data_IF_114116043436
#
_entry.id   IF_114116043436
#
_cell.length_a   1.000
_cell.length_b   1.000
_cell.length_c   1.000
_cell.angle_alpha   90.00
_cell.angle_beta   90.00
_cell.angle_gamma   90.00
#
_symmetry.space_group_name_H-M   'P 1'
#
loop_
_entity.id
_entity.type
_entity.pdbx_description
1 polymer ?
#
# COMPACT_ATOMS: atom_id res chain seq x y z
N UNK A 1 0.63 -14.14 10.67
CA UNK A 1 0.18 -13.18 11.68
C UNK A 1 0.51 -12.27 11.20
N UNK A 2 0.62 -10.87 11.14
CA UNK A 2 0.92 -9.98 10.84
C UNK A 2 0.98 -8.88 12.08
N UNK A 3 1.88 -8.07 12.35
CA UNK A 3 2.34 -7.34 13.22
C UNK A 3 1.44 -6.63 14.27
N UNK A 4 1.74 -6.54 15.57
CA UNK A 4 0.81 -5.90 16.24
C UNK A 4 0.68 -4.22 15.70
N UNK A 5 -0.31 -3.60 16.44
CA UNK A 5 -0.18 -2.28 16.16
C UNK A 5 -1.33 -1.51 14.70
N UNK A 6 -1.56 -0.55 14.30
CA UNK A 6 -1.86 0.27 13.47
C UNK A 6 -1.35 0.65 12.59
N UNK A 7 -1.33 -0.13 11.22
CA UNK A 7 -0.50 0.56 9.99
C UNK A 7 -1.05 0.48 8.44
N UNK A 8 -0.55 1.41 7.52
CA UNK A 8 -1.06 1.28 6.41
C UNK A 8 0.25 0.96 5.35
N UNK A 9 0.23 0.40 4.48
CA UNK A 9 0.25 -0.90 3.39
C UNK A 9 0.23 -0.37 1.86
N UNK A 10 0.84 -0.05 1.42
CA UNK A 10 0.60 -0.39 -0.16
C UNK A 10 0.10 -1.92 -0.45
N UNK A 11 -1.02 -1.59 -1.37
CA UNK A 11 -1.62 -2.90 -1.70
C UNK A 11 -1.27 -3.36 -3.38
N UNK A 12 -0.67 -5.09 -2.99
CA UNK A 12 -0.47 -5.46 -4.33
C UNK A 12 -1.72 -5.56 -5.38
N UNK A 13 -1.29 -5.85 -6.51
CA UNK A 13 -2.32 -5.82 -7.61
C UNK A 13 -3.58 -7.24 -6.94
N UNK A 14 -2.13 -8.09 -6.20
CA UNK A 14 -3.16 -9.23 -5.80
C UNK A 14 -4.72 -9.23 -4.65
N UNK A 15 -4.56 -7.99 -4.33
CA UNK A 15 -5.17 -7.52 -2.76
C UNK A 15 -4.52 -7.05 -1.97
N UNK A 16 -4.85 -7.16 -1.08
CA UNK A 16 -4.44 -7.13 0.66
C UNK A 16 -4.34 -8.60 1.36
N UNK A 17 -2.95 -8.77 1.98
CA UNK A 17 -2.92 -10.03 2.61
C UNK A 17 -3.66 -10.51 3.11
N UNK A 18 -4.22 -11.93 3.19
CA UNK A 18 -5.48 -13.07 4.03
C UNK A 18 -4.61 -13.78 4.48
N UNK A 19 -4.46 -13.76 6.22
CA UNK A 19 -4.06 -14.68 6.93
C UNK A 19 -4.91 -15.34 7.88
N UNK A 20 -6.66 -15.24 7.24
CA UNK A 20 -7.29 -15.37 7.70
C UNK A 20 -7.31 -15.26 9.20
N UNK A 21 -6.97 -14.04 9.98
CA UNK A 21 -7.01 -13.38 11.13
C UNK A 21 -6.93 -12.06 11.12
N UNK A 22 -6.51 -11.19 9.99
CA UNK A 22 -6.80 -9.93 10.27
C UNK A 22 -7.76 -9.51 8.66
N UNK A 23 -8.71 -8.67 9.30
CA UNK A 23 -9.47 -8.22 8.20
C UNK A 23 -8.63 -6.88 7.84
N UNK A 24 -8.15 -6.92 7.02
CA UNK A 24 -7.65 -5.39 6.13
C UNK A 24 -8.87 -4.23 5.72
N UNK A 25 -8.58 -3.28 5.90
CA UNK A 25 -9.18 -1.88 5.17
C UNK A 25 -8.59 -1.90 4.23
N UNK A 26 -9.45 -0.98 3.08
CA UNK A 26 -8.48 -0.55 1.63
C UNK A 26 -8.97 0.94 1.87
N UNK A 27 -7.97 1.38 0.99
CA UNK A 27 -8.19 3.29 0.98
C UNK A 27 -7.43 3.58 -0.33
N UNK A 28 -7.61 4.58 -0.50
CA UNK A 28 -6.62 5.25 -1.97
C UNK A 28 -6.44 6.40 -1.65
N UNK A 29 -5.27 6.93 -2.20
CA UNK A 29 -5.08 8.41 -2.05
C UNK A 29 -4.74 8.90 -3.99
N UNK A 30 -5.04 9.91 -4.59
CA UNK A 30 -4.29 10.58 -5.70
C UNK A 30 -3.41 11.46 -5.75
N UNK A 31 -2.14 11.03 -6.18
CA UNK A 31 -1.20 11.96 -6.21
C UNK A 31 -1.10 12.72 -7.97
N UNK A 32 -1.56 14.02 -7.70
CA UNK A 32 -1.49 14.74 -8.87
C UNK A 32 -0.12 14.81 -9.18
N UNK A 33 0.51 14.88 -10.87
CA UNK A 33 1.93 14.92 -11.31
C UNK A 33 1.78 16.29 -11.53
N UNK A 34 1.95 15.95 -13.08
CA UNK A 34 1.41 17.63 -14.54
C UNK A 34 0.97 16.88 -15.30
N UNK A 35 -0.02 18.03 -15.79
CA UNK A 35 -1.31 17.59 -16.87
C UNK A 35 -0.44 18.25 -18.13
N UNK A 36 0.45 19.16 -18.54
CA UNK A 36 1.14 19.30 -19.35
C UNK A 36 2.32 18.99 -19.86
N UNK A 37 2.48 18.13 -20.97
CA UNK A 37 3.84 17.29 -21.30
C UNK A 37 4.14 16.66 -20.34
N UNK A 38 3.76 15.73 -19.55
CA UNK A 38 4.42 15.62 -18.43
C UNK A 38 5.44 14.30 -18.93
N UNK A 39 7.29 14.78 -18.10
CA UNK A 39 7.85 13.79 -18.43
C UNK A 39 8.56 12.76 -17.45
N UNK A 40 6.94 11.81 -16.77
CA UNK A 40 7.27 10.76 -15.69
C UNK A 40 7.12 9.87 -16.04
N UNK A 41 8.41 8.52 -15.49
CA UNK A 41 8.53 7.50 -16.24
C UNK A 41 8.64 6.52 -15.10
N UNK A 42 8.02 5.19 -15.27
CA UNK A 42 7.52 4.30 -14.18
C UNK A 42 8.05 3.17 -15.10
N UNK A 43 8.19 1.86 -14.08
CA UNK A 43 8.48 1.01 -14.24
C UNK A 43 7.79 0.30 -15.66
N UNK A 44 7.94 -0.68 -16.41
CA UNK A 44 6.65 -1.16 -17.54
C UNK A 44 5.76 -1.92 -16.35
N UNK A 45 6.35 -3.03 -15.65
CA UNK A 45 5.38 -3.43 -14.93
C UNK A 45 5.14 -2.93 -13.46
N UNK A 46 4.14 -3.04 -13.02
CA UNK A 46 3.99 -2.60 -11.14
C UNK A 46 3.03 -3.80 -10.97
N UNK A 47 4.04 -4.23 -9.30
CA UNK A 47 3.22 -5.35 -9.09
C UNK A 47 1.93 -4.62 -7.94
N UNK A 48 1.95 -2.74 -7.85
CA UNK A 48 1.11 -2.40 -6.94
C UNK A 48 -0.19 -2.17 -7.18
N UNK A 49 -1.30 -2.17 -6.64
CA UNK A 49 -2.74 -1.72 -6.96
C UNK A 49 -2.88 -0.29 -6.99
N UNK A 50 -3.28 -0.20 -8.49
CA UNK A 50 -3.49 1.38 -8.60
C UNK A 50 -4.00 1.07 -9.97
N UNK A 51 -4.50 2.71 -10.19
CA UNK A 51 -4.16 3.71 -11.79
C UNK A 51 -2.83 4.37 -11.96
N UNK A 52 -2.03 3.82 -12.48
CA UNK A 52 -0.86 4.43 -12.71
C UNK A 52 -0.81 5.31 -14.02
N UNK A 53 -1.11 6.76 -14.16
CA UNK A 53 -1.20 7.60 -15.64
C UNK A 53 0.11 8.37 -15.55
N UNK A 54 0.46 8.99 -16.81
CA UNK A 54 1.25 10.19 -17.02
C UNK A 54 0.57 11.35 -15.81
N UNK A 55 -0.59 11.26 -15.64
CA UNK A 55 -0.97 12.83 -15.25
C UNK A 55 -1.17 12.87 -13.74
N UNK A 56 -1.38 11.47 -13.18
CA UNK A 56 -1.33 11.03 -11.95
C UNK A 56 -1.15 9.73 -11.31
N UNK A 57 -1.37 9.70 -10.30
CA UNK A 57 -1.17 7.93 -9.68
C UNK A 57 -2.19 7.83 -8.53
N UNK A 58 -3.13 7.05 -8.22
CA UNK A 58 -4.04 6.10 -7.65
C UNK A 58 -3.71 5.24 -6.94
N UNK A 59 -2.79 5.75 -5.83
CA UNK A 59 -2.15 4.62 -4.87
C UNK A 59 -3.03 4.11 -3.89
N UNK A 60 -3.03 2.84 -4.16
CA UNK A 60 -4.12 2.16 -3.17
C UNK A 60 -3.27 1.50 -1.93
N UNK A 61 -4.38 1.12 -0.75
CA UNK A 61 -3.14 1.05 0.41
C UNK A 61 -4.21 -0.47 1.31
N UNK A 62 -3.91 -0.94 2.14
CA UNK A 62 -4.04 -2.46 3.09
C UNK A 62 -4.16 -1.50 4.54
N UNK A 63 -5.19 -0.99 4.98
CA UNK A 63 -4.98 -0.54 6.44
C UNK A 63 -5.25 -1.28 7.82
N UNK A 64 -4.54 -1.49 8.56
CA UNK A 64 -4.73 -2.11 9.78
C UNK A 64 -5.06 -1.45 10.69
N UNK A 65 -6.16 -1.26 10.78
CA UNK A 65 -6.78 -0.29 12.22
C UNK A 65 -7.09 -0.69 13.49
N UNK A 66 -6.90 -2.18 13.49
CA UNK A 66 -6.87 -2.87 14.81
C UNK A 66 -5.26 -2.80 15.41
N UNK A 67 -5.07 -2.74 16.75
CA UNK A 67 -3.97 -2.94 17.22
C UNK A 67 -3.06 -4.61 17.20
N UNK A 68 -4.60 -5.84 17.39
CA UNK A 68 -4.35 -6.56 18.06
C UNK A 68 -3.56 -6.78 16.64
N UNK A 69 -3.26 -8.25 16.64
CA UNK A 69 -1.93 -8.97 16.08
C UNK A 69 -0.88 -9.89 16.22
N UNK A 70 -0.36 -10.35 15.26
CA UNK A 70 0.86 -11.08 15.92
C UNK A 70 1.90 -10.31 17.13
N UNK A 71 3.14 -10.39 16.76
CA UNK A 71 4.56 -10.47 18.22
C UNK A 71 4.50 -8.51 17.40
N UNK A 72 4.79 -7.95 18.45
CA UNK A 72 5.39 -6.53 18.50
C UNK A 72 6.57 -6.40 17.35
N UNK A 73 7.08 -7.06 16.52
CA UNK A 73 8.55 -7.09 15.88
C UNK A 73 7.88 -7.70 14.30
N UNK A 74 8.53 -6.37 13.60
CA UNK A 74 8.24 -6.82 12.11
C UNK A 74 9.45 -7.80 11.53
N UNK A 75 9.10 -8.77 10.96
CA UNK A 75 10.34 -9.89 10.21
C UNK A 75 11.86 -9.07 9.58
N UNK A 76 12.62 -9.20 9.21
CA UNK A 76 13.68 -8.68 8.81
C UNK A 76 13.50 -8.34 7.45
N UNK A 77 13.54 -7.04 7.05
CA UNK A 77 13.19 -6.98 5.57
C UNK A 77 13.27 -4.96 5.52
N UNK A 78 12.69 -4.80 4.18
CA UNK A 78 12.46 -3.02 4.23
C UNK A 78 11.13 -3.31 3.68
N UNK A 79 10.24 -2.28 4.72
CA UNK A 79 9.38 -2.19 4.80
C UNK A 79 8.85 -0.32 4.28
N UNK A 80 7.64 -0.37 3.40
CA UNK A 80 7.73 0.93 2.97
C UNK A 80 6.18 1.13 4.04
N UNK A 81 5.75 1.49 5.01
CA UNK A 81 4.76 2.04 6.15
C UNK A 81 4.65 3.34 6.19
N UNK A 82 3.04 3.79 5.68
CA UNK A 82 2.70 4.94 5.85
C UNK A 82 1.84 5.36 6.31
N UNK A 83 1.59 4.68 7.49
CA UNK A 83 0.92 5.16 8.73
C UNK A 83 1.72 4.70 9.92
N UNK A 84 1.94 4.63 10.82
CA UNK A 84 2.65 4.25 12.39
C UNK A 84 1.63 5.04 13.33
#
# INVERSE_FOLDING_TARGET
KWPSGTYGLPQPQIGCPDDGELTWKTGWTYHDTEDDNPANQRSAISHMAGNFTQHGIQQKFCIKDSAAGGSDFWPEGKYCIYKK
#
